data_IF_236354604219
#
_entry.id   IF_236354604219
#
_cell.length_a   1.000
_cell.length_b   1.000
_cell.length_c   1.000
_cell.angle_alpha   90.00
_cell.angle_beta   90.00
_cell.angle_gamma   90.00
#
_symmetry.space_group_name_H-M   'P 1'
#
loop_
_entity.id
_entity.type
_entity.pdbx_description
1 polymer ?
#
# COMPACT_ATOMS: atom_id res chain seq x y z
N UNK A 1 17.62 63.60 -28.36
CA UNK A 1 17.21 63.31 -27.45
C UNK A 1 16.61 61.89 -27.08
N UNK A 2 17.33 61.06 -27.18
CA UNK A 2 17.35 59.74 -27.06
C UNK A 2 17.90 59.01 -25.24
N UNK A 3 18.55 59.50 -24.75
CA UNK A 3 18.58 59.12 -23.26
C UNK A 3 17.53 58.41 -22.35
N UNK A 4 16.28 58.12 -23.17
CA UNK A 4 15.03 57.33 -21.94
C UNK A 4 15.21 55.95 -22.62
N UNK A 5 15.76 56.20 -23.72
CA UNK A 5 15.63 54.35 -24.45
C UNK A 5 16.27 53.66 -23.49
N UNK A 6 17.86 53.97 -23.23
CA UNK A 6 18.50 52.84 -22.89
C UNK A 6 18.17 52.51 -21.44
N UNK A 7 18.06 53.34 -20.74
CA UNK A 7 17.89 52.68 -19.53
C UNK A 7 16.46 51.96 -19.29
N UNK A 8 15.89 51.99 -20.30
CA UNK A 8 14.54 51.04 -20.20
C UNK A 8 14.24 50.33 -21.07
N UNK A 9 15.28 49.80 -22.02
CA UNK A 9 16.06 48.65 -22.57
C UNK A 9 16.67 47.64 -21.40
N UNK A 10 17.44 48.86 -20.85
CA UNK A 10 18.18 47.88 -19.24
C UNK A 10 17.24 47.49 -18.28
N UNK A 11 16.06 47.55 -17.94
CA UNK A 11 15.45 47.53 -16.69
C UNK A 11 14.27 46.38 -17.47
N UNK A 12 14.28 46.20 -18.43
CA UNK A 12 13.61 45.44 -19.38
C UNK A 12 14.32 44.10 -19.48
N UNK A 13 15.11 44.23 -19.65
CA UNK A 13 16.55 43.07 -19.82
C UNK A 13 16.59 42.21 -18.40
N UNK A 14 16.76 43.57 -17.32
CA UNK A 14 16.75 42.85 -16.18
C UNK A 14 15.58 42.07 -15.64
N UNK A 15 14.12 42.40 -16.40
CA UNK A 15 13.27 41.67 -15.52
C UNK A 15 13.05 40.62 -16.44
N UNK A 16 13.61 40.59 -17.81
CA UNK A 16 13.59 39.49 -18.38
C UNK A 16 14.56 38.62 -17.51
N UNK A 17 15.68 38.88 -17.70
CA UNK A 17 16.82 37.72 -16.73
C UNK A 17 16.11 37.57 -15.35
N UNK A 18 15.67 38.27 -14.60
CA UNK A 18 15.43 37.47 -13.12
C UNK A 18 13.61 36.90 -13.95
N UNK A 19 13.02 36.66 -14.17
CA UNK A 19 11.76 36.00 -14.60
C UNK A 19 12.54 34.85 -15.44
N UNK A 20 13.44 34.90 -16.22
CA UNK A 20 13.83 33.27 -16.87
C UNK A 20 14.87 32.67 -15.80
N UNK A 21 15.72 32.99 -14.53
CA UNK A 21 16.13 32.91 -13.40
C UNK A 21 14.95 32.29 -12.45
N UNK A 22 13.72 32.37 -12.46
CA UNK A 22 12.69 32.26 -11.58
C UNK A 22 12.08 31.07 -11.91
N UNK A 23 11.52 31.12 -13.76
CA UNK A 23 11.55 29.84 -14.04
C UNK A 23 12.92 28.57 -14.17
N UNK A 24 14.00 28.69 -14.71
CA UNK A 24 14.78 27.76 -14.02
C UNK A 24 14.32 27.12 -12.45
N UNK A 25 14.33 27.99 -11.52
CA UNK A 25 14.78 27.40 -10.30
C UNK A 25 13.39 26.66 -10.14
N UNK A 26 12.46 26.89 -10.36
CA UNK A 26 10.74 26.44 -10.33
C UNK A 26 10.75 25.33 -11.70
N UNK A 27 10.90 25.02 -12.65
CA UNK A 27 11.90 24.08 -13.13
C UNK A 27 12.05 22.62 -12.52
N UNK A 28 13.40 23.34 -11.83
CA UNK A 28 14.62 22.71 -11.48
C UNK A 28 14.09 21.80 -9.97
N UNK A 29 13.27 22.57 -8.96
CA UNK A 29 13.06 22.30 -8.00
C UNK A 29 11.43 21.15 -8.41
N UNK A 30 10.60 21.69 -9.56
CA UNK A 30 9.40 20.78 -9.72
C UNK A 30 10.17 19.27 -10.38
N UNK A 31 11.17 19.56 -11.44
CA UNK A 31 11.98 18.24 -11.95
C UNK A 31 12.35 17.35 -10.59
N UNK A 32 13.19 17.80 -9.55
CA UNK A 32 13.29 16.76 -8.54
C UNK A 32 12.25 16.18 -7.96
N UNK A 33 11.20 17.54 -7.61
CA UNK A 33 10.05 16.57 -7.02
C UNK A 33 9.29 15.35 -7.52
N UNK A 34 9.08 16.15 -8.80
CA UNK A 34 8.11 15.24 -9.77
C UNK A 34 9.40 13.72 -9.59
N UNK A 35 10.80 13.56 -9.81
CA UNK A 35 11.65 12.38 -10.09
C UNK A 35 11.40 11.55 -8.41
N UNK A 36 11.45 12.49 -7.68
CA UNK A 36 11.55 11.65 -6.00
C UNK A 36 9.88 10.93 -5.81
N UNK A 37 8.65 11.69 -6.41
CA UNK A 37 7.42 11.12 -6.20
C UNK A 37 7.22 9.82 -7.04
N UNK A 38 8.08 10.02 -8.39
CA UNK A 38 7.94 8.51 -9.51
C UNK A 38 8.72 7.56 -8.74
N UNK A 39 10.17 7.82 -8.39
CA UNK A 39 10.71 6.94 -7.05
C UNK A 39 10.01 6.47 -6.34
N UNK A 40 9.38 7.24 -5.17
CA UNK A 40 8.41 6.84 -4.18
C UNK A 40 7.16 6.05 -4.67
N UNK A 41 6.35 6.35 -5.97
CA UNK A 41 5.57 5.33 -6.91
C UNK A 41 6.27 4.24 -6.88
N UNK A 42 7.32 3.63 -7.33
CA UNK A 42 7.74 2.59 -7.99
C UNK A 42 8.33 1.68 -6.59
N UNK A 43 8.20 2.40 -5.18
CA UNK A 43 8.66 1.07 -4.38
C UNK A 43 7.34 0.65 -3.78
N UNK A 44 7.43 -0.69 -3.69
CA UNK A 44 6.05 -1.95 -3.81
C UNK A 44 5.80 -1.31 -2.26
N UNK A 45 4.77 -0.81 -2.27
CA UNK A 45 3.45 -0.97 -1.38
C UNK A 45 2.58 -1.40 -0.86
N UNK A 46 2.68 -1.99 0.55
CA UNK A 46 2.00 -3.40 1.40
C UNK A 46 0.36 -2.81 1.56
N UNK A 47 -0.30 -2.56 0.58
CA UNK A 47 -1.70 -2.47 0.79
C UNK A 47 -2.66 -4.04 1.72
N UNK A 48 -1.72 -4.50 2.32
CA UNK A 48 -2.22 -5.77 2.99
C UNK A 48 -2.87 -5.18 4.17
N UNK A 49 -2.82 -3.91 4.64
CA UNK A 49 -4.08 -4.03 5.81
C UNK A 49 -5.02 -3.40 5.36
N UNK A 50 -5.44 -2.60 4.38
CA UNK A 50 -6.68 -2.40 3.78
C UNK A 50 -7.80 -3.46 3.23
N UNK A 51 -6.72 -4.29 2.71
CA UNK A 51 -7.46 -5.49 2.40
C UNK A 51 -7.55 -6.72 3.17
N UNK A 52 -6.83 -6.99 4.15
CA UNK A 52 -7.48 -7.47 5.84
C UNK A 52 -8.94 -7.20 6.25
N UNK A 53 -8.81 -5.77 6.49
CA UNK A 53 -10.10 -5.20 6.82
C UNK A 53 -11.21 -5.88 6.20
N UNK A 54 -11.00 -5.38 4.92
CA UNK A 54 -12.20 -5.60 3.53
C UNK A 54 -12.65 -7.14 3.59
N UNK A 55 -11.34 -8.15 3.77
CA UNK A 55 -11.78 -9.37 3.81
C UNK A 55 -12.65 -9.61 5.18
N UNK A 56 -12.42 -8.76 6.41
CA UNK A 56 -12.75 -9.29 7.69
C UNK A 56 -14.20 -8.85 7.77
N UNK A 57 -14.29 -7.39 7.07
CA UNK A 57 -15.62 -7.24 6.88
C UNK A 57 -17.01 -7.70 6.13
N UNK A 58 -16.35 -8.25 5.15
CA UNK A 58 -16.97 -9.37 4.37
C UNK A 58 -17.19 -10.42 5.03
N UNK A 59 -16.51 -11.35 6.54
CA UNK A 59 -16.53 -11.89 6.59
C UNK A 59 -17.56 -11.83 8.39
N UNK A 60 -17.66 -10.73 8.78
CA UNK A 60 -18.79 -10.43 9.81
C UNK A 60 -19.63 -10.44 9.07
N UNK A 61 -20.32 -9.65 7.55
CA UNK A 61 -21.54 -9.52 7.28
C UNK A 61 -21.73 -11.34 6.82
N UNK A 62 -21.17 -11.87 6.54
CA UNK A 62 -21.58 -13.37 5.58
C UNK A 62 -21.63 -14.11 6.60
N UNK A 63 -21.22 -14.30 7.55
CA UNK A 63 -20.60 -15.73 8.27
C UNK A 63 -19.03 -16.19 7.59
N UNK A 64 -18.57 -15.85 6.93
CA UNK A 64 -17.90 -17.11 5.95
C UNK A 64 -16.49 -15.97 5.07
N UNK A 65 -15.42 -16.03 4.76
CA UNK A 65 -14.08 -15.52 4.11
C UNK A 65 -15.29 -15.67 2.40
N UNK A 66 -14.52 -14.18 1.41
CA UNK A 66 -15.35 -14.53 0.35
C UNK A 66 -15.13 -15.55 -0.59
N UNK A 67 -15.31 -16.01 -1.62
CA UNK A 67 -14.46 -17.00 -2.14
C UNK A 67 -13.56 -16.66 -3.43
N UNK A 68 -13.93 -15.49 -4.18
CA UNK A 68 -12.83 -14.55 -5.15
C UNK A 68 -12.44 -12.86 -4.53
N UNK A 69 -11.92 -12.20 -4.93
CA UNK A 69 -11.55 -10.50 -4.44
C UNK A 69 -12.88 -9.78 -5.24
N UNK A 70 -13.26 -10.27 -6.49
CA UNK A 70 -14.65 -9.82 -7.03
C UNK A 70 -15.70 -9.45 -5.72
N UNK A 71 -15.70 -10.49 -5.26
CA UNK A 71 -16.96 -10.49 -3.75
C UNK A 71 -16.69 -9.47 -2.75
N UNK A 72 -15.34 -9.23 -3.07
CA UNK A 72 -14.76 -7.78 -2.15
C UNK A 72 -15.09 -6.61 -2.29
N UNK A 73 -14.64 -6.60 -3.93
CA UNK A 73 -15.14 -5.69 -5.20
C UNK A 73 -16.60 -5.44 -5.04
N UNK A 74 -17.61 -6.00 -4.99
CA UNK A 74 -18.91 -5.37 -5.35
C UNK A 74 -19.52 -5.46 -3.84
N UNK A 75 -18.90 -5.55 -3.15
CA UNK A 75 -19.75 -5.35 -1.70
C UNK A 75 -19.34 -4.49 -0.84
N UNK A 76 -17.92 -4.15 -1.02
CA UNK A 76 -17.55 -3.24 0.18
C UNK A 76 -16.29 -2.60 -0.42
N UNK A 77 -15.70 -2.64 -1.17
CA UNK A 77 -14.47 -1.95 -1.61
C UNK A 77 -15.47 -0.80 -3.33
N UNK A 78 -16.02 -1.06 -4.06
CA UNK A 78 -17.04 -0.40 -4.96
C UNK A 78 -16.34 0.76 -5.63
N UNK A 79 -14.92 0.04 -6.18
CA UNK A 79 -13.94 1.40 -7.24
C UNK A 79 -14.81 1.45 -8.59
N UNK A 80 -14.67 3.14 -8.35
CA UNK A 80 -15.37 3.40 -9.57
C UNK A 80 -14.51 2.96 -10.80
N UNK A 81 -13.77 2.30 -10.98
CA UNK A 81 -12.84 1.45 -11.93
C UNK A 81 -12.33 0.22 -11.40
N UNK A 82 -13.10 -1.11 -11.61
CA UNK A 82 -12.51 -2.63 -11.12
C UNK A 82 -10.91 -2.74 -11.59
N UNK A 83 -10.84 -3.00 -10.70
CA UNK A 83 -9.13 -3.41 -10.54
C UNK A 83 -8.85 -4.55 -11.38
N UNK A 84 -7.91 -5.11 -12.29
CA UNK A 84 -7.78 -6.37 -12.57
C UNK A 84 -7.27 -7.38 -12.23
N UNK A 85 -8.54 -8.06 -11.63
CA UNK A 85 -8.46 -9.10 -11.18
C UNK A 85 -7.73 -10.74 -11.64
N UNK A 86 -7.51 -10.59 -12.66
CA UNK A 86 -6.61 -11.76 -13.91
C UNK A 86 -7.63 -12.62 -13.90
N UNK A 87 -7.43 -13.87 -14.44
CA UNK A 87 -9.19 -14.81 -14.96
C UNK A 87 -9.17 -15.56 -14.10
N UNK A 88 -8.69 -15.90 -13.11
CA UNK A 88 -8.96 -16.60 -11.57
C UNK A 88 -9.25 -15.92 -10.92
N UNK A 89 -10.06 -14.42 -10.54
CA UNK A 89 -10.97 -13.22 -10.10
C UNK A 89 -10.39 -12.95 -8.61
N UNK A 90 -8.95 -13.87 -8.36
CA UNK A 90 -7.95 -14.50 -7.11
C UNK A 90 -6.66 -13.52 -6.93
N UNK A 91 -6.78 -13.58 -8.13
CA UNK A 91 -5.38 -12.23 -8.38
C UNK A 91 -5.70 -10.98 -7.89
N UNK A 92 -4.40 -9.31 -7.96
CA UNK A 92 -4.63 -8.74 -7.57
C UNK A 92 -3.53 -7.67 -8.12
N UNK A 93 -2.86 -7.11 -8.70
CA UNK A 93 -2.17 -6.02 -9.02
C UNK A 93 -2.71 -4.64 -8.61
N UNK A 94 -1.82 -4.67 -7.17
CA UNK A 94 -1.68 -3.00 -6.67
C UNK A 94 -0.95 -2.52 -5.95
N UNK A 95 -0.43 -1.10 -6.31
CA UNK A 95 0.95 -0.32 -5.53
C UNK A 95 2.25 -1.32 -5.70
N UNK A 96 2.57 -2.00 -6.44
CA UNK A 96 3.85 -2.65 -7.31
C UNK A 96 3.78 -4.42 -6.56
N UNK A 97 2.69 -4.46 -5.66
CA UNK A 97 2.59 -5.98 -5.12
C UNK A 97 1.73 -6.70 -6.38
N UNK A 98 1.47 -8.02 -6.29
CA UNK A 98 1.17 -9.04 -6.57
C UNK A 98 0.50 -9.40 -5.43
N UNK A 99 -0.86 -9.65 -5.33
CA UNK A 99 -1.65 -10.32 -4.40
C UNK A 99 -2.39 -11.94 -5.22
N UNK A 100 -2.36 -12.83 -4.53
CA UNK A 100 -2.48 -14.17 -4.62
C UNK A 100 -3.41 -14.30 -3.57
N UNK A 101 -5.04 -14.83 -3.76
CA UNK A 101 -5.88 -15.31 -2.57
C UNK A 101 -6.00 -16.53 -3.00
N UNK A 102 -6.09 -17.09 -1.94
CA UNK A 102 -7.05 -18.75 -1.80
C UNK A 102 -7.74 -18.82 -0.73
N UNK A 103 -9.11 -18.90 -0.65
CA UNK A 103 -10.29 -19.91 0.57
C UNK A 103 -9.37 -21.33 0.95
N UNK A 104 -9.00 -20.95 1.72
CA UNK A 104 -8.78 -22.59 2.35
C UNK A 104 -9.81 -23.18 2.89
N UNK A 105 -10.60 -22.60 3.69
CA UNK A 105 -11.81 -23.14 4.71
C UNK A 105 -12.82 -21.67 4.46
N UNK A 106 -14.37 -22.43 4.85
CA UNK A 106 -15.32 -21.02 4.93
C UNK A 106 -14.71 -20.32 5.93
N UNK A 107 -13.92 -20.15 6.83
CA UNK A 107 -13.31 -19.27 8.12
C UNK A 107 -11.94 -19.21 8.10
N UNK A 108 -10.76 -19.96 6.87
CA UNK A 108 -9.75 -19.66 6.56
C UNK A 108 -9.45 -19.14 5.49
N UNK A 109 -8.62 -17.83 5.24
CA UNK A 109 -7.67 -17.60 4.09
C UNK A 109 -6.99 -17.20 4.09
N UNK A 110 -6.10 -17.58 2.93
CA UNK A 110 -4.36 -17.13 2.42
C UNK A 110 -4.12 -16.21 1.56
N UNK A 111 -3.31 -15.60 1.64
CA UNK A 111 -2.94 -14.37 1.06
C UNK A 111 -1.39 -14.31 1.13
N UNK A 112 -0.96 -14.24 -0.14
CA UNK A 112 0.53 -13.83 -0.68
C UNK A 112 0.05 -12.56 -1.02
N UNK A 113 1.22 -11.76 -0.83
CA UNK A 113 1.75 -10.26 -1.37
C UNK A 113 2.82 -10.35 -2.24
N UNK A 114 3.07 -10.22 -3.18
CA UNK A 114 5.04 -10.77 -3.92
C UNK A 114 5.28 -8.86 -4.10
N UNK A 115 6.61 -8.62 -4.06
CA UNK A 115 6.70 -7.08 -4.44
C UNK A 115 7.17 -7.49 -6.08
N UNK A 116 6.40 -6.75 -6.60
CA UNK A 116 6.58 -6.34 -8.41
C UNK A 116 7.34 -5.50 -8.98
N UNK A 117 7.02 -4.90 -9.97
CA UNK A 117 7.87 -3.52 -10.58
C UNK A 117 9.19 -3.66 -10.92
N UNK A 118 10.07 -2.19 -11.03
CA UNK A 118 11.37 -2.18 -10.95
C UNK A 118 11.96 -2.14 -10.08
N UNK A 119 11.42 -1.83 -9.06
CA UNK A 119 12.18 -1.85 -7.11
C UNK A 119 11.58 -3.32 -6.51
N UNK A 120 11.27 -4.45 -7.19
CA UNK A 120 10.57 -5.04 -6.40
C UNK A 120 11.93 -5.93 -5.39
N UNK A 121 13.41 -5.81 -5.50
CA UNK A 121 14.27 -5.70 -4.19
C UNK A 121 14.04 -5.30 -3.60
N UNK A 122 13.64 -3.57 -3.71
CA UNK A 122 13.12 -3.34 -2.04
C UNK A 122 12.27 -3.65 -1.59
N UNK A 123 11.04 -4.45 -1.82
CA UNK A 123 9.84 -4.92 -1.21
C UNK A 123 10.10 -6.17 -0.54
N UNK A 124 9.28 -7.00 0.09
CA UNK A 124 9.62 -7.94 1.13
C UNK A 124 8.13 -8.70 0.54
N UNK A 125 8.70 -10.46 0.44
CA UNK A 125 7.61 -10.82 0.25
C UNK A 125 6.53 -11.85 1.70
N UNK A 126 5.55 -11.33 1.81
CA UNK A 126 4.04 -11.42 3.08
C UNK A 126 3.32 -12.67 2.38
N UNK A 127 3.80 -13.47 3.64
CA UNK A 127 2.00 -14.43 3.46
C UNK A 127 1.22 -14.37 4.51
N UNK A 128 0.20 -13.94 3.91
CA UNK A 128 -1.04 -14.21 5.53
C UNK A 128 -2.29 -15.47 5.38
N UNK A 129 -1.95 -15.52 6.73
CA UNK A 129 -3.39 -17.12 7.14
C UNK A 129 -4.17 -15.86 7.93
N UNK A 130 -5.34 -16.09 7.54
CA UNK A 130 -6.38 -14.95 8.22
C UNK A 130 -7.48 -16.23 8.74
N UNK A 131 -7.47 -16.34 9.74
CA UNK A 131 -9.19 -16.58 10.82
C UNK A 131 -10.00 -15.49 11.21
N UNK A 132 -10.90 -15.89 11.87
CA UNK A 132 -11.93 -15.08 12.35
C UNK A 132 -11.04 -14.39 13.67
N UNK A 133 -9.90 -14.87 14.26
CA UNK A 133 -9.91 -15.04 15.61
C UNK A 133 -8.13 -14.07 15.78
N UNK A 134 -7.25 -14.72 14.68
CA UNK A 134 -6.13 -14.75 14.66
C UNK A 134 -5.47 -14.35 13.11
N UNK A 135 -4.86 -13.21 13.03
CA UNK A 135 -3.79 -13.22 11.68
C UNK A 135 -2.18 -13.73 12.20
N UNK A 136 -1.88 -14.43 11.33
CA UNK A 136 -0.50 -14.76 11.12
C UNK A 136 0.20 -14.60 10.21
N UNK A 137 1.13 -13.86 9.84
CA UNK A 137 2.11 -13.30 8.80
C UNK A 137 3.41 -13.71 9.21
N UNK A 138 3.54 -13.83 7.57
CA UNK A 138 5.18 -14.24 7.52
C UNK A 138 5.63 -13.16 6.55
N UNK A 139 6.73 -12.84 6.55
CA UNK A 139 7.79 -12.32 6.14
C UNK A 139 9.49 -12.83 5.53
N UNK A 140 9.52 -12.68 4.09
CA UNK A 140 10.46 -13.12 3.60
C UNK A 140 11.28 -12.55 2.45
N UNK A 141 11.90 -12.84 1.69
CA UNK A 141 12.85 -12.24 0.54
C UNK A 141 11.90 -11.77 -0.32
N UNK A 142 11.92 -11.20 -1.54
CA UNK A 142 11.44 -10.77 -2.82
C UNK A 142 11.08 -12.13 -3.99
N UNK A 143 10.18 -12.85 -3.59
CA UNK A 143 10.17 -14.14 -4.51
C UNK A 143 10.04 -13.59 -5.68
N UNK A 144 9.65 -14.13 -6.59
CA UNK A 144 9.14 -13.62 -7.98
C UNK A 144 7.68 -14.73 -8.18
N UNK A 145 6.69 -13.73 -8.92
CA UNK A 145 5.39 -14.13 -9.01
C UNK A 145 5.85 -15.37 -9.74
N UNK A 146 6.52 -16.23 -10.91
CA UNK A 146 6.52 -17.70 -11.28
C UNK A 146 6.75 -18.89 -9.72
N UNK A 147 7.45 -18.48 -9.32
CA UNK A 147 8.14 -19.22 -8.19
C UNK A 147 6.52 -19.54 -7.00
N UNK A 148 5.63 -18.20 -6.89
CA UNK A 148 4.53 -18.55 -6.13
C UNK A 148 3.39 -19.07 -6.92
N UNK A 149 3.38 -19.15 -8.25
CA UNK A 149 2.69 -20.01 -8.97
C UNK A 149 2.37 -21.20 -8.78
N UNK A 150 3.80 -21.75 -9.05
CA UNK A 150 4.01 -23.37 -8.55
C UNK A 150 3.84 -23.63 -7.14
N UNK A 151 4.18 -23.03 -6.02
CA UNK A 151 3.76 -23.17 -4.54
C UNK A 151 2.39 -23.35 -4.32
N UNK A 152 1.97 -24.26 -3.26
CA UNK A 152 0.44 -24.41 -3.44
C UNK A 152 0.18 -23.50 -2.57
N UNK A 153 -1.14 -23.30 -2.39
CA UNK A 153 -1.70 -21.71 -1.99
C UNK A 153 -1.77 -21.54 -0.45
N UNK A 154 -2.00 -23.03 0.01
CA UNK A 154 -1.45 -23.03 1.51
C UNK A 154 -0.76 -23.51 2.01
N UNK A 155 0.84 -23.30 1.96
CA UNK A 155 2.31 -23.49 1.93
C UNK A 155 2.30 -24.70 3.37
N UNK A 156 2.88 -25.66 3.95
CA UNK A 156 3.19 -25.64 4.83
C UNK A 156 4.64 -24.65 5.90
N UNK A 157 4.33 -24.96 7.04
CA UNK A 157 5.24 -24.15 7.87
C UNK A 157 6.56 -24.24 7.36
N UNK A 158 7.08 -25.54 7.18
CA UNK A 158 8.44 -26.15 6.98
C UNK A 158 8.79 -25.72 5.65
N UNK A 159 7.91 -25.49 4.06
CA UNK A 159 7.44 -25.01 2.85
C UNK A 159 8.16 -23.52 3.28
N UNK A 160 7.38 -23.05 4.28
CA UNK A 160 7.34 -21.47 4.44
C UNK A 160 9.14 -20.85 5.05
N UNK A 161 9.20 -21.49 5.58
CA UNK A 161 10.75 -22.22 6.30
C UNK A 161 12.02 -22.14 5.22
N UNK A 162 12.06 -22.79 4.47
CA UNK A 162 12.41 -23.52 3.30
C UNK A 162 12.81 -22.11 2.37
N UNK A 163 11.57 -21.23 2.10
CA UNK A 163 11.66 -19.99 1.68
C UNK A 163 12.35 -18.68 1.96
N UNK A 164 12.91 -19.04 3.36
CA UNK A 164 13.19 -17.87 3.99
C UNK A 164 12.20 -16.86 4.84
N UNK A 165 11.00 -17.34 4.89
CA UNK A 165 9.85 -16.79 5.25
C UNK A 165 10.14 -17.26 7.29
N UNK A 166 10.01 -15.67 7.79
CA UNK A 166 10.03 -15.72 9.20
C UNK A 166 8.71 -15.40 9.89
N UNK A 167 7.90 -15.87 10.63
CA UNK A 167 6.82 -16.02 11.34
C UNK A 167 6.86 -14.37 11.95
N UNK A 168 6.11 -13.54 11.51
CA UNK A 168 6.39 -12.16 12.71
C UNK A 168 4.81 -12.19 13.80
N UNK A 169 5.49 -11.15 14.14
CA UNK A 169 4.35 -11.30 15.67
C UNK A 169 2.59 -11.35 14.88
N UNK A 170 2.06 -12.50 15.99
CA UNK A 170 0.52 -12.73 15.86
C UNK A 170 0.11 -11.80 16.10
N UNK A 171 -0.95 -11.20 15.34
CA UNK A 171 -2.05 -10.04 15.91
C UNK A 171 -3.09 -10.89 16.22
N UNK A 172 -3.34 -10.82 17.80
CA UNK A 172 -4.67 -11.10 18.47
C UNK A 172 -5.72 -10.19 17.96
N UNK A 173 -6.40 -10.43 17.48
CA UNK A 173 -7.56 -9.62 17.22
C UNK A 173 -8.43 -9.53 18.37
N UNK A 174 -8.93 -10.25 19.45
CA UNK A 174 -9.29 -9.98 20.52
C UNK A 174 -8.84 -9.12 21.37
N UNK A 175 -7.23 -8.30 21.54
CA UNK A 175 -6.37 -7.76 21.94
C UNK A 175 -6.82 -6.59 21.42
N UNK A 176 -6.74 -6.06 20.10
CA UNK A 176 -7.07 -5.01 19.91
C UNK A 176 -7.67 -4.13 19.78
N UNK A 177 -9.23 -4.45 20.05
CA UNK A 177 -10.13 -3.73 20.61
C UNK A 177 -10.07 -3.01 21.94
N UNK A 178 -9.35 -3.34 22.86
CA UNK A 178 -9.02 -2.82 24.19
C UNK A 178 -8.03 -1.62 24.07
N UNK A 179 -7.35 -1.77 23.01
CA UNK A 179 -6.32 -0.41 23.17
C UNK A 179 -7.19 0.98 22.86
N UNK A 180 -8.17 1.16 21.72
CA UNK A 180 -8.69 2.11 21.83
C UNK A 180 -9.52 2.76 22.54
N UNK A 181 -9.45 2.29 24.03
CA UNK A 181 -10.34 3.04 24.69
C UNK A 181 -9.37 3.39 26.18
N UNK A 182 -8.32 3.84 26.26
CA UNK A 182 -7.11 4.49 26.52
C UNK A 182 -6.48 5.62 26.29
N UNK A 183 -7.35 6.28 25.53
CA UNK A 183 -7.41 7.96 25.67
C UNK A 183 -7.35 8.46 26.62
N UNK A 184 -6.50 9.07 27.54
CA UNK A 184 -7.08 9.99 28.85
C UNK A 184 -7.85 11.10 28.16
N UNK A 185 -9.19 11.19 28.46
CA UNK A 185 -10.15 12.55 28.42
C UNK A 185 -9.14 13.50 29.19
N UNK A 186 -8.66 14.77 29.08
CA UNK A 186 -8.44 15.93 29.40
C UNK A 186 -9.40 16.70 29.12
N UNK A 187 -10.37 16.05 30.04
CA UNK A 187 -11.12 17.27 31.17
C UNK A 187 -10.86 18.29 31.46
N UNK A 188 -10.87 19.25 31.04
CA UNK A 188 -10.33 20.70 31.23
C UNK A 188 -11.14 21.08 32.42
N UNK A 189 -10.68 20.83 33.78
CA UNK A 189 -11.54 21.42 34.49
C UNK A 189 -10.85 23.06 35.06
N UNK A 190 -11.69 24.07 34.06
CA UNK A 190 -11.68 25.51 34.14
C UNK A 190 -11.81 26.04 35.91
N UNK A 191 -11.09 25.86 37.12
CA UNK A 191 -11.35 26.66 38.10
C UNK A 191 -11.33 28.29 38.18
N UNK A 192 -11.99 29.26 38.47
CA UNK A 192 -12.27 30.12 39.16
C UNK A 192 -10.90 30.60 39.79
N UNK A 193 -10.50 31.58 38.96
CA UNK A 193 -10.27 33.36 39.87
C UNK A 193 -9.51 33.79 38.93
#
# INVERSE_FOLDING_TARGET
MFEGARKQKFKITFVILGVSIIVLVISFAYGTWARTQREKEMVPRLAADSMMKALRQYQRQTGQFPDDFNAVEERIWKHSKNPDFGPSKRTLTVANYYYVYAKTDPLTCTIWAIPSGPKREEGSTHFLVITPEVIRRWKGPALSKGDIDKIASAPSGDLLNMLGMTEQRIIDQRQAGKTSSLLPTLSGDKKHL
#
